data_IF_460116495990
#
_entry.id   IF_460116495990
#
_cell.length_a   1.000
_cell.length_b   1.000
_cell.length_c   1.000
_cell.angle_alpha   90.00
_cell.angle_beta   90.00
_cell.angle_gamma   90.00
#
_symmetry.space_group_name_H-M   'P 1'
#
loop_
_entity.id
_entity.type
_entity.pdbx_description
1 polymer ?
#
# COMPACT_ATOMS: atom_id res chain seq x y z
N UNK A 1 -2.29 7.79 -1.60
CA UNK A 1 -1.58 6.41 -0.84
C UNK A 1 -2.16 5.06 -1.02
N UNK A 2 -4.31 5.15 -0.41
CA UNK A 2 -4.67 4.47 -0.65
C UNK A 2 -5.07 3.56 -1.69
N UNK A 3 -5.26 4.83 -3.06
CA UNK A 3 -5.54 4.26 -4.38
C UNK A 3 -4.25 3.10 -4.61
N UNK A 4 -2.69 3.32 -4.57
CA UNK A 4 -1.39 2.50 -4.76
C UNK A 4 -1.86 0.88 -3.86
N UNK A 5 -2.28 0.96 -3.33
CA UNK A 5 -2.67 0.03 -2.32
C UNK A 5 -3.31 -1.55 -3.19
N UNK A 6 -4.14 -1.26 -4.19
CA UNK A 6 -5.26 -1.76 -4.67
C UNK A 6 -4.21 -3.13 -5.45
N UNK A 7 -5.33 -4.17 -4.65
CA UNK A 7 -4.11 -5.67 -5.18
C UNK A 7 -2.61 -5.94 -5.08
N UNK A 8 -2.35 -4.94 -4.40
CA UNK A 8 -1.39 -4.81 -3.96
C UNK A 8 -0.70 -6.63 -3.05
N UNK A 9 0.45 -7.07 -3.16
CA UNK A 9 0.31 -8.21 -1.92
C UNK A 9 1.73 -7.85 -0.94
N UNK A 10 1.94 -8.16 0.06
CA UNK A 10 2.89 -8.62 0.64
C UNK A 10 4.29 -8.53 0.34
N UNK A 11 5.56 -7.68 0.07
CA UNK A 11 6.33 -7.35 -0.39
C UNK A 11 6.41 -6.31 -1.34
N UNK A 12 5.03 -5.93 -2.19
CA UNK A 12 5.20 -5.62 -3.42
C UNK A 12 5.28 -3.47 -2.60
N UNK A 13 6.19 -3.24 -4.32
CA UNK A 13 6.32 -2.06 -3.93
C UNK A 13 4.88 -1.22 -4.20
N UNK A 14 4.63 -0.36 -3.53
CA UNK A 14 3.84 0.88 -3.67
C UNK A 14 4.33 2.36 -4.20
N UNK A 15 3.68 2.93 -5.60
CA UNK A 15 4.59 4.30 -5.84
C UNK A 15 2.96 4.73 -5.40
N UNK A 16 3.29 6.44 -4.89
CA UNK A 16 2.14 7.54 -4.48
C UNK A 16 2.67 8.33 -5.30
N UNK A 17 2.14 9.42 -6.00
CA UNK A 17 2.48 10.14 -6.70
C UNK A 17 2.07 11.73 -5.35
N UNK A 18 2.18 12.01 -5.08
CA UNK A 18 2.17 13.42 -3.67
C UNK A 18 2.26 14.79 -4.41
N UNK A 19 1.73 15.90 -4.10
CA UNK A 19 2.51 17.07 -4.49
C UNK A 19 3.39 17.30 -4.85
N UNK A 20 4.66 16.82 -3.45
CA UNK A 20 5.46 16.84 -2.97
C UNK A 20 6.44 15.95 -4.01
N UNK A 21 5.85 15.02 -5.05
CA UNK A 21 6.77 14.23 -5.67
C UNK A 21 6.45 12.84 -5.23
N UNK A 22 7.30 11.89 -6.24
CA UNK A 22 6.77 10.58 -5.80
C UNK A 22 7.51 9.57 -4.59
N UNK A 23 6.46 8.95 -3.78
CA UNK A 23 7.12 8.27 -2.57
C UNK A 23 6.64 6.75 -2.98
N UNK A 24 7.85 5.92 -2.40
CA UNK A 24 7.73 4.47 -2.67
C UNK A 24 7.68 3.89 -1.57
N UNK A 25 7.02 3.04 -1.16
CA UNK A 25 6.98 2.21 0.56
C UNK A 25 7.04 0.72 -0.32
N UNK A 26 7.28 -0.47 0.87
CA UNK A 26 6.86 -1.78 0.98
C UNK A 26 5.82 -1.54 1.50
N UNK A 27 4.66 -2.72 1.38
CA UNK A 27 3.84 -3.71 1.62
C UNK A 27 4.86 -4.57 2.83
N UNK A 28 4.14 -4.41 4.22
CA UNK A 28 4.90 -5.41 5.38
C UNK A 28 4.05 -6.25 5.51
N UNK A 29 2.31 -5.68 5.70
CA UNK A 29 1.53 -7.14 6.16
C UNK A 29 0.21 -6.25 5.59
N UNK A 30 -0.47 -7.37 5.54
CA UNK A 30 -2.13 -6.78 5.06
C UNK A 30 -2.71 -7.97 6.12
N UNK A 31 -3.74 -6.96 7.06
CA UNK A 31 -4.26 -7.81 8.29
C UNK A 31 -6.26 -8.02 7.70
N UNK A 32 -7.10 -8.71 7.80
CA UNK A 32 -8.06 -8.59 7.61
C UNK A 32 -8.52 -8.54 9.09
N UNK A 33 -9.76 -7.83 9.40
CA UNK A 33 -10.39 -7.79 10.60
C UNK A 33 -11.32 -8.84 10.51
N UNK A 34 -11.32 -10.40 11.42
CA UNK A 34 -12.02 -11.27 11.49
C UNK A 34 -13.64 -10.98 12.50
N UNK A 35 -14.72 -10.97 11.90
CA UNK A 35 -15.86 -10.60 12.46
C UNK A 35 -16.03 -11.53 13.38
N UNK A 36 -16.08 -11.71 14.50
CA UNK A 36 -16.50 -12.33 15.67
C UNK A 36 -18.24 -13.04 15.96
#
# INVERSE_FOLDING_TARGET
MARALLKKEVGDLAIVNTPAGEAAWYVNEIEYVKAK
#
